data_IF_432840817520
#
_entry.id   IF_432840817520
#
_cell.length_a   1.000
_cell.length_b   1.000
_cell.length_c   1.000
_cell.angle_alpha   90.00
_cell.angle_beta   90.00
_cell.angle_gamma   90.00
#
_symmetry.space_group_name_H-M   'P 1'
#
loop_
_entity.id
_entity.type
_entity.pdbx_description
1 polymer ?
#
# COMPACT_ATOMS: atom_id res chain seq x y z
N UNK A 1 5.31 0.05 39.79
CA UNK A 1 4.88 -0.76 38.87
C UNK A 1 4.10 -0.74 37.87
N UNK A 2 4.81 -0.82 36.56
CA UNK A 2 4.01 -0.60 35.68
C UNK A 2 3.20 -1.58 35.08
N UNK A 3 2.05 -1.94 34.97
CA UNK A 3 1.63 -3.15 34.29
C UNK A 3 2.19 -3.14 32.75
N UNK A 4 2.33 -4.92 32.78
CA UNK A 4 2.70 -4.93 30.93
C UNK A 4 1.58 -4.23 30.02
N UNK A 5 1.22 -3.79 28.71
CA UNK A 5 0.29 -3.48 28.05
C UNK A 5 -0.62 -4.59 27.99
N UNK A 6 -1.70 -4.88 27.83
CA UNK A 6 -2.53 -5.42 27.66
C UNK A 6 -2.54 -5.70 26.38
N UNK A 7 -2.94 -7.18 26.08
CA UNK A 7 -2.25 -7.61 24.00
C UNK A 7 -3.41 -7.02 23.36
N UNK A 8 -4.23 -6.59 23.84
CA UNK A 8 -5.23 -5.73 23.00
C UNK A 8 -4.68 -4.39 23.07
N UNK A 9 -3.66 -3.66 23.40
CA UNK A 9 -2.54 -2.39 23.43
C UNK A 9 -1.32 -2.75 22.24
N UNK A 10 -1.22 -4.00 21.92
CA UNK A 10 -0.17 -3.96 21.36
C UNK A 10 -0.37 -3.48 19.59
N UNK A 11 0.53 -2.53 18.71
CA UNK A 11 0.27 -1.98 17.98
C UNK A 11 -0.80 -0.84 17.72
N UNK A 12 -0.58 0.21 18.58
CA UNK A 12 -1.86 1.40 18.54
C UNK A 12 -1.90 2.42 17.11
N UNK A 13 -0.45 2.13 16.96
CA UNK A 13 -0.41 2.88 15.66
C UNK A 13 -1.46 2.23 14.28
N UNK A 14 -0.76 0.85 14.03
CA UNK A 14 -1.68 -0.17 13.33
C UNK A 14 -3.18 0.02 13.54
N UNK A 15 -3.28 -0.02 14.58
CA UNK A 15 -5.11 0.07 15.05
C UNK A 15 -5.63 2.02 14.61
N UNK A 16 -4.76 2.78 14.68
CA UNK A 16 -4.57 3.72 14.24
C UNK A 16 -4.96 4.08 12.93
N UNK A 17 -4.12 3.11 12.21
CA UNK A 17 -3.97 3.20 10.54
C UNK A 17 -5.80 2.91 9.89
N UNK A 18 -5.61 1.68 10.44
CA UNK A 18 -6.82 0.73 10.18
C UNK A 18 -7.79 1.45 10.56
N UNK A 19 -8.43 2.33 11.12
CA UNK A 19 -9.26 3.02 12.10
C UNK A 19 -9.60 4.23 10.93
N UNK A 20 -8.55 4.84 10.55
CA UNK A 20 -8.71 5.70 9.98
C UNK A 20 -8.91 5.61 7.99
N UNK A 21 -8.64 4.50 7.61
CA UNK A 21 -8.65 3.43 6.56
C UNK A 21 -10.18 3.61 6.53
N UNK A 22 -10.83 2.85 7.66
CA UNK A 22 -12.20 2.52 7.56
C UNK A 22 -13.26 3.67 7.79
N UNK A 23 -12.94 4.55 8.83
CA UNK A 23 -13.33 5.97 8.60
C UNK A 23 -13.77 6.71 7.12
N UNK A 24 -12.61 6.77 6.58
CA UNK A 24 -12.84 7.08 5.19
C UNK A 24 -13.61 6.67 4.17
N UNK A 25 -13.35 5.22 3.85
CA UNK A 25 -14.27 4.33 3.48
C UNK A 25 -15.77 4.34 4.13
N UNK A 26 -16.22 4.54 5.12
CA UNK A 26 -17.44 4.99 5.16
C UNK A 26 -17.53 6.30 4.81
N UNK A 27 -16.67 7.25 4.80
CA UNK A 27 -16.83 8.75 4.35
C UNK A 27 -17.24 8.51 3.05
N UNK A 28 -17.03 8.02 1.94
CA UNK A 28 -17.08 7.62 0.61
C UNK A 28 -18.72 7.23 0.63
N UNK A 29 -18.89 6.15 1.51
CA UNK A 29 -20.08 5.33 1.08
C UNK A 29 -21.24 6.46 1.33
N UNK A 30 -21.36 7.04 2.45
CA UNK A 30 -22.15 8.12 2.72
C UNK A 30 -21.97 9.12 2.02
N UNK A 31 -21.41 9.54 0.83
CA UNK A 31 -21.21 10.59 -0.01
C UNK A 31 -22.62 10.66 -0.87
N UNK A 32 -23.28 12.01 -0.64
CA UNK A 32 -24.58 12.07 -1.57
C UNK A 32 -24.32 12.04 -3.10
N UNK A 33 -22.92 12.25 -3.28
CA UNK A 33 -22.93 11.99 -5.09
C UNK A 33 -21.28 11.13 -4.84
N UNK A 34 -21.25 10.26 -5.79
CA UNK A 34 -19.80 9.68 -6.04
C UNK A 34 -18.96 10.45 -6.28
N UNK A 35 -17.57 10.91 -5.81
CA UNK A 35 -16.91 11.40 -5.99
C UNK A 35 -15.83 11.29 -6.92
N UNK A 36 -15.43 11.60 -8.25
CA UNK A 36 -14.62 10.95 -9.14
C UNK A 36 -12.90 10.92 -7.88
N UNK A 37 -12.40 9.41 -8.23
CA UNK A 37 -11.21 9.40 -7.54
C UNK A 37 -10.07 9.93 -8.15
N UNK A 38 -9.61 11.22 -7.71
CA UNK A 38 -8.32 11.93 -8.30
C UNK A 38 -7.20 11.50 -7.64
N UNK A 39 -5.75 12.43 -8.27
CA UNK A 39 -4.75 11.81 -8.41
C UNK A 39 -3.91 11.52 -6.95
N UNK A 40 -4.63 12.51 -5.86
CA UNK A 40 -4.59 12.45 -4.45
C UNK A 40 -4.88 11.51 -3.58
N UNK A 41 -6.15 11.30 -4.17
CA UNK A 41 -6.58 10.18 -3.08
C UNK A 41 -5.67 8.53 -3.64
N UNK A 42 -5.47 8.50 -4.73
CA UNK A 42 -4.41 7.19 -5.33
C UNK A 42 -3.10 7.28 -4.58
N UNK A 43 -2.15 9.00 -4.87
CA UNK A 43 -1.10 8.98 -4.01
C UNK A 43 -1.23 8.54 -2.39
N UNK A 44 -1.94 9.01 -1.51
CA UNK A 44 -2.14 8.55 0.01
C UNK A 44 -2.41 7.03 0.02
N UNK A 45 -3.11 6.65 -1.02
CA UNK A 45 -3.91 4.97 -0.98
C UNK A 45 -2.38 4.21 -1.18
N UNK A 46 -1.12 5.15 -2.51
CA UNK A 46 -0.28 4.04 -2.44
C UNK A 46 0.84 4.25 -1.27
N UNK A 47 0.77 5.45 -0.63
CA UNK A 47 1.56 5.46 0.62
C UNK A 47 1.27 4.44 1.52
N UNK A 48 0.08 4.14 2.02
CA UNK A 48 -0.23 2.74 2.74
C UNK A 48 0.34 1.52 2.54
N UNK A 49 -0.41 1.53 1.05
CA UNK A 49 0.29 0.14 0.40
C UNK A 49 1.82 -0.09 0.58
N UNK A 50 2.74 0.94 0.28
CA UNK A 50 3.76 1.06 0.13
C UNK A 50 4.66 0.64 1.10
N UNK A 51 3.58 1.49 2.61
CA UNK A 51 4.42 1.14 4.08
C UNK A 51 3.94 -0.36 4.48
N UNK A 52 2.69 -0.94 4.10
CA UNK A 52 2.43 -2.28 4.52
C UNK A 52 3.41 -3.24 4.29
N UNK A 53 3.84 -2.79 2.73
CA UNK A 53 4.42 -3.83 1.87
C UNK A 53 5.71 -3.48 3.05
N UNK A 54 6.58 -2.51 3.18
CA UNK A 54 7.65 -2.62 4.11
C UNK A 54 7.67 -2.73 5.22
N UNK A 55 6.25 -3.02 6.29
CA UNK A 55 5.81 -4.09 7.35
C UNK A 55 5.98 -5.33 7.34
N UNK A 56 5.53 -5.35 6.07
CA UNK A 56 5.24 -7.34 5.83
C UNK A 56 6.66 -7.93 5.54
N UNK A 57 7.81 -7.03 4.77
CA UNK A 57 8.70 -7.56 4.44
C UNK A 57 10.25 -7.61 6.19
N UNK A 58 9.26 -6.79 6.82
CA UNK A 58 10.05 -6.81 8.02
C UNK A 58 9.48 -7.88 9.41
N UNK A 59 8.62 -8.47 8.93
CA UNK A 59 7.87 -9.22 10.10
C UNK A 59 7.69 -10.62 9.36
N UNK A 60 8.16 -10.76 8.06
CA UNK A 60 8.23 -12.19 6.85
C UNK A 60 9.88 -12.61 7.83
N UNK A 61 10.91 -11.90 7.90
CA UNK A 61 12.52 -11.82 8.38
C UNK A 61 12.47 -12.61 9.67
N UNK A 62 11.45 -11.96 10.38
CA UNK A 62 11.78 -12.43 11.83
C UNK A 62 10.46 -13.60 11.73
N UNK A 63 9.55 -13.76 11.27
CA UNK A 63 8.77 -14.94 11.40
C UNK A 63 9.14 -16.68 10.81
N UNK A 64 10.09 -16.36 9.34
CA UNK A 64 10.09 -17.36 8.59
C UNK A 64 11.45 -18.06 9.82
N UNK A 65 12.38 -18.23 10.89
CA UNK A 65 13.01 -18.78 10.96
C UNK A 65 12.86 -19.47 12.33
N UNK A 66 11.07 -19.23 13.21
CA UNK A 66 10.34 -20.21 13.95
C UNK A 66 9.69 -20.84 13.47
N UNK A 67 9.25 -19.73 12.21
CA UNK A 67 8.49 -20.50 11.59
C UNK A 67 7.82 -20.44 9.98
N UNK A 68 8.69 -21.25 9.40
CA UNK A 68 8.80 -21.09 7.89
C UNK A 68 7.72 -21.05 7.28
N UNK A 69 6.84 -21.83 7.28
CA UNK A 69 5.26 -22.07 6.54
C UNK A 69 4.62 -20.86 6.98
N UNK A 70 4.83 -19.78 8.26
CA UNK A 70 4.57 -18.45 7.93
C UNK A 70 4.66 -17.40 7.18
N UNK A 71 6.28 -17.60 7.55
CA UNK A 71 7.21 -16.68 6.48
C UNK A 71 6.79 -16.79 5.11
N UNK A 72 6.53 -17.99 4.56
CA UNK A 72 6.23 -18.30 2.97
C UNK A 72 4.72 -17.44 2.61
N UNK A 73 3.68 -17.37 3.38
CA UNK A 73 2.74 -17.02 3.61
C UNK A 73 3.06 -15.64 3.62
N UNK A 74 3.83 -14.89 4.27
CA UNK A 74 4.22 -13.18 4.38
C UNK A 74 4.91 -13.24 2.91
N UNK A 75 5.92 -13.71 2.58
CA UNK A 75 6.22 -13.58 1.60
C UNK A 75 5.53 -13.77 0.42
N UNK A 76 4.43 -14.53 -0.15
CA UNK A 76 3.47 -14.29 -0.77
C UNK A 76 2.41 -12.93 -0.53
N UNK A 77 2.02 -13.04 0.87
CA UNK A 77 1.60 -11.43 1.11
C UNK A 77 2.45 -10.24 0.51
N UNK A 78 3.71 -10.12 0.97
CA UNK A 78 4.47 -9.54 0.41
C UNK A 78 4.27 -8.90 -1.35
N UNK A 79 4.96 -10.02 -2.01
CA UNK A 79 4.64 -9.66 -2.81
C UNK A 79 3.11 -8.93 -3.93
N UNK A 80 2.43 -10.03 -3.42
CA UNK A 80 0.76 -9.87 -3.81
C UNK A 80 0.24 -7.77 -4.00
N UNK A 81 0.89 -7.51 -2.57
CA UNK A 81 1.04 -5.96 -2.19
C UNK A 81 1.59 -5.48 -3.17
N UNK A 82 3.10 -5.52 -3.04
CA UNK A 82 3.31 -4.86 -4.27
C UNK A 82 2.90 -4.71 -5.76
N UNK A 83 2.35 -5.91 -6.32
CA UNK A 83 1.55 -5.90 -7.01
C UNK A 83 -0.01 -4.70 -7.13
N UNK A 84 -0.59 -4.79 -5.93
CA UNK A 84 -1.54 -3.73 -5.83
C UNK A 84 -1.11 -2.48 -5.66
N UNK A 85 0.11 -1.96 -5.24
CA UNK A 85 0.61 -1.12 -5.18
C UNK A 85 1.14 -0.57 -6.92
N UNK A 86 1.65 -1.37 -7.41
CA UNK A 86 2.01 -1.35 -8.96
C UNK A 86 1.02 -0.81 -9.91
N UNK A 87 -0.27 -1.11 -9.65
CA UNK A 87 -1.56 -0.87 -10.75
C UNK A 87 -2.06 0.12 -10.08
N UNK A 88 -1.91 0.42 -8.68
CA UNK A 88 -2.29 1.56 -7.87
C UNK A 88 -1.62 2.98 -8.90
N UNK A 89 0.02 2.73 -9.10
CA UNK A 89 0.74 3.52 -9.38
C UNK A 89 0.39 3.96 -10.85
N UNK A 90 -0.13 2.74 -11.42
CA UNK A 90 -0.43 2.84 -13.14
C UNK A 90 -1.99 3.52 -12.98
N UNK A 91 -2.91 3.46 -12.29
CA UNK A 91 -3.93 4.01 -12.16
C UNK A 91 -3.93 5.46 -12.18
N UNK A 92 -2.76 5.89 -11.12
CA UNK A 92 -2.55 7.28 -10.87
C UNK A 92 -2.26 8.03 -11.84
N UNK A 93 -1.23 7.43 -12.83
CA UNK A 93 -0.48 8.01 -14.77
C UNK A 93 -1.97 8.04 -15.89
N UNK A 94 -2.74 7.28 -15.29
CA UNK A 94 -3.96 6.99 -16.02
C UNK A 94 -5.14 8.19 -16.00
N UNK A 95 -5.12 9.04 -15.13
CA UNK A 95 -5.86 10.02 -14.12
C UNK A 95 -5.45 11.75 -14.46
N UNK A 96 -6.50 12.55 -14.98
CA UNK A 96 -6.00 13.35 -15.46
C UNK A 96 -5.57 14.57 -14.11
N UNK A 97 -4.80 15.44 -14.44
CA UNK A 97 -4.14 16.45 -13.33
C UNK A 97 -5.34 17.37 -13.34
N UNK A 98 -5.69 17.40 -11.53
CA UNK A 98 -6.61 18.81 -11.08
C UNK A 98 -6.23 19.83 -11.35
N UNK A 99 -5.41 20.00 -11.98
CA UNK A 99 -5.03 22.00 -12.30
C UNK A 99 -5.60 22.22 -13.73
N UNK A 100 -6.53 22.86 -13.47
CA UNK A 100 -7.19 23.42 -14.51
C UNK A 100 -6.52 24.67 -15.66
N UNK A 101 -6.80 24.31 -16.59
CA UNK A 101 -6.14 24.74 -18.01
C UNK A 101 -5.06 24.48 -18.37
N UNK A 102 -4.66 23.55 -19.13
CA UNK A 102 -3.17 23.13 -19.82
C UNK A 102 -3.12 24.85 -20.52
N UNK A 103 -2.89 25.84 -20.26
CA UNK A 103 -2.22 27.17 -20.52
C UNK A 103 -0.66 26.52 -20.22
N UNK A 104 0.30 26.10 -21.07
CA UNK A 104 1.68 26.08 -21.32
C UNK A 104 2.47 26.41 -20.13
N UNK A 105 2.67 26.13 -18.55
CA UNK A 105 3.53 26.68 -18.37
C UNK A 105 4.42 26.13 -18.25
N UNK A 106 5.67 26.29 -18.55
CA UNK A 106 7.05 25.67 -18.04
C UNK A 106 7.32 24.86 -16.85
N UNK A 107 7.99 23.98 -16.59
CA UNK A 107 8.12 23.18 -15.63
C UNK A 107 8.97 23.97 -14.31
N UNK A 108 8.92 24.92 -13.45
CA UNK A 108 9.47 25.39 -12.34
C UNK A 108 9.93 24.29 -11.61
N UNK A 109 10.37 23.67 -11.34
CA UNK A 109 10.91 22.83 -10.18
C UNK A 109 10.70 23.49 -9.19
N UNK A 110 11.56 25.19 -8.79
CA UNK A 110 11.99 26.31 -8.04
C UNK A 110 10.50 26.35 -7.04
N UNK A 111 9.70 26.19 -7.43
CA UNK A 111 8.58 26.71 -7.57
C UNK A 111 7.51 25.93 -5.86
N UNK A 112 7.72 25.11 -5.67
CA UNK A 112 6.99 24.20 -4.55
C UNK A 112 7.67 24.48 -3.09
N UNK A 113 7.30 24.27 -2.13
CA UNK A 113 7.65 24.69 -0.23
C UNK A 113 7.73 23.18 -0.41
N UNK A 114 7.02 22.41 -0.88
CA UNK A 114 6.56 20.77 -0.73
C UNK A 114 7.33 19.92 -1.70
N UNK A 115 8.01 20.23 -2.74
CA UNK A 115 8.36 19.18 -4.27
C UNK A 115 7.37 19.00 -4.32
N UNK A 116 7.37 18.45 -5.73
CA UNK A 116 6.05 18.25 -6.71
C UNK A 116 5.32 16.92 -6.25
N UNK A 117 4.49 17.07 -5.78
CA UNK A 117 3.43 15.61 -5.17
C UNK A 117 3.42 14.51 -6.00
N UNK A 118 3.98 14.53 -7.33
CA UNK A 118 3.83 13.89 -8.46
C UNK A 118 5.05 12.90 -8.14
N UNK A 119 6.33 13.60 -7.89
CA UNK A 119 7.52 12.88 -8.05
C UNK A 119 7.40 12.05 -6.49
N UNK A 120 6.53 12.60 -5.30
CA UNK A 120 6.60 11.83 -4.27
C UNK A 120 5.98 9.85 -4.80
N UNK A 121 5.16 9.94 -5.24
CA UNK A 121 4.65 8.43 -5.73
C UNK A 121 5.30 7.68 -6.61
N UNK A 122 5.91 8.30 -7.63
CA UNK A 122 6.82 7.74 -8.34
C UNK A 122 8.33 7.35 -7.80
N UNK A 123 8.81 7.71 -6.43
CA UNK A 123 10.07 8.00 -5.49
C UNK A 123 9.74 6.45 -5.02
N UNK A 124 8.34 6.96 -4.26
CA UNK A 124 8.08 5.71 -3.31
C UNK A 124 7.60 4.49 -4.07
N UNK A 125 7.56 4.27 -5.11
CA UNK A 125 7.33 3.04 -5.93
C UNK A 125 8.81 2.76 -6.44
N UNK A 126 9.24 3.20 -6.68
CA UNK A 126 10.93 3.07 -7.06
C UNK A 126 11.95 2.40 -5.99
N UNK A 127 11.39 2.45 -4.69
CA UNK A 127 12.24 2.63 -3.60
C UNK A 127 11.39 1.26 -2.95
N UNK A 128 10.33 1.20 -3.52
CA UNK A 128 9.99 -0.46 -2.83
C UNK A 128 9.86 -1.61 -4.35
N UNK A 129 9.94 -1.08 -5.39
CA UNK A 129 10.79 -1.58 -6.00
C UNK A 129 11.96 -2.33 -6.50
N UNK A 130 13.00 -1.84 -5.68
CA UNK A 130 14.14 -2.17 -5.24
C UNK A 130 14.18 -3.61 -4.37
N UNK A 131 13.24 -3.29 -3.13
CA UNK A 131 12.97 -4.47 -2.20
C UNK A 131 12.88 -5.95 -3.12
N UNK A 132 11.96 -5.59 -3.71
CA UNK A 132 10.89 -6.86 -4.76
C UNK A 132 11.73 -7.46 -5.97
N UNK A 133 12.53 -6.47 -6.37
CA UNK A 133 13.88 -7.11 -7.27
C UNK A 133 14.84 -7.96 -6.40
N UNK A 134 14.91 -8.03 -5.40
CA UNK A 134 15.96 -8.36 -4.31
C UNK A 134 15.59 -9.80 -3.91
N UNK A 135 14.33 -9.79 -3.57
CA UNK A 135 13.85 -10.58 -2.64
C UNK A 135 13.28 -11.72 -3.48
N UNK A 136 12.47 -11.26 -4.60
CA UNK A 136 11.34 -11.86 -5.28
C UNK A 136 11.58 -12.66 -6.64
N UNK A 137 11.30 -13.36 -6.82
CA UNK A 137 11.86 -14.52 -8.15
C UNK A 137 10.59 -14.28 -8.97
N UNK A 138 10.60 -14.33 -10.55
CA UNK A 138 9.34 -14.31 -11.25
C UNK A 138 8.26 -15.25 -11.17
N UNK A 139 8.76 -16.48 -10.47
CA UNK A 139 7.63 -17.36 -10.20
C UNK A 139 6.93 -17.16 -8.84
N UNK A 140 7.72 -16.46 -7.57
CA UNK A 140 6.44 -16.04 -6.89
C UNK A 140 5.54 -14.82 -7.61
N UNK A 141 5.96 -13.77 -8.26
CA UNK A 141 4.89 -13.09 -8.97
C UNK A 141 3.82 -13.78 -9.96
N UNK A 142 3.82 -14.99 -10.48
CA UNK A 142 3.16 -15.50 -11.18
C UNK A 142 2.86 -16.80 -10.48
N UNK A 143 3.08 -17.13 -9.48
CA UNK A 143 2.23 -18.42 -8.61
C UNK A 143 0.70 -18.12 -8.20
N UNK A 144 -0.51 -18.65 -9.18
CA UNK A 144 -1.68 -18.87 -8.95
C UNK A 144 -2.14 -18.55 -7.36
N UNK A 145 -3.06 -18.17 -6.81
CA UNK A 145 -3.75 -18.34 -5.58
C UNK A 145 -4.24 -19.91 -5.69
N UNK A 146 -3.42 -20.76 -4.96
CA UNK A 146 -4.32 -22.60 -5.11
C UNK A 146 -5.51 -21.78 -3.98
N UNK A 147 -6.85 -22.25 -4.82
CA UNK A 147 -7.77 -22.14 -4.04
C UNK A 147 -8.36 -23.29 -3.34
N UNK A 148 -7.63 -23.17 -1.83
CA UNK A 148 -8.11 -24.17 -0.93
C UNK A 148 -9.77 -24.33 -1.05
N UNK A 149 -10.62 -24.68 -1.78
CA UNK A 149 -11.69 -24.37 -1.47
C UNK A 149 -12.19 -25.36 -0.14
N UNK A 150 -11.81 -24.81 1.69
CA UNK A 150 -12.69 -25.40 2.61
C UNK A 150 -13.76 -25.08 2.49
N UNK A 151 -14.57 -26.65 1.87
CA UNK A 151 -15.95 -26.83 2.09
C UNK A 151 -15.76 -27.11 3.76
N UNK A 152 -16.54 -26.21 4.52
CA UNK A 152 -16.72 -27.03 5.49
C UNK A 152 -18.41 -27.82 5.11
N UNK A 153 -18.02 -29.09 5.59
CA UNK A 153 -19.27 -30.18 5.38
C UNK A 153 -19.48 -30.04 7.19
N UNK A 154 -20.85 -29.86 6.99
CA UNK A 154 -21.92 -29.74 8.23
C UNK A 154 -22.76 -31.05 8.92
#
# INVERSE_FOLDING_TARGET
MTSPPRADDAHPYLRAATAGIRHHTRALERAVAPQPAGRAHLDVLHAHLTALHRLLDQIAETARPPHPAAGRQLATAHARLWQAATAVHDAFHLLPHNTGTAAVSECHPERLPEGPPVLTVCQRHLAAGHTIRRKTTPTDLNTPLHSHTTTCVR
#
